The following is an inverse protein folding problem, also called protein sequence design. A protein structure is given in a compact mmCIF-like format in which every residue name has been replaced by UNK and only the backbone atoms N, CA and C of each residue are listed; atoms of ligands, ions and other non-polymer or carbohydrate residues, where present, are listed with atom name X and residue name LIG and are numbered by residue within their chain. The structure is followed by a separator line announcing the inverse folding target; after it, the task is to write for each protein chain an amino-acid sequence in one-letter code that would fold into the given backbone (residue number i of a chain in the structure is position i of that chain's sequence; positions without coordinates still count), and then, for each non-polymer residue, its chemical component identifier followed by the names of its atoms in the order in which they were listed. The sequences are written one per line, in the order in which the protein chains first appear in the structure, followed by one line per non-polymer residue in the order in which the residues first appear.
data_IF_951116229840
#
_entry.id   IF_951116229840
#
_cell.length_a   1.000
_cell.length_b   1.000
_cell.length_c   1.000
_cell.angle_alpha   90.00
_cell.angle_beta   90.00
_cell.angle_gamma   90.00
#
_symmetry.space_group_name_H-M   'P 1'
#
loop_
_entity.id
_entity.type
_entity.pdbx_description
1 polymer ?
#
# COMPACT_ATOMS: atom_id res chain seq x y z
N UNK A 1 15.44 -16.53 -12.67
CA UNK A 1 14.05 -15.46 -13.05
C UNK A 1 13.30 -15.83 -11.89
N UNK A 2 12.32 -14.72 -11.45
CA UNK A 2 11.36 -14.74 -10.18
C UNK A 2 10.27 -15.69 -10.62
N UNK A 3 9.90 -16.12 -9.63
CA UNK A 3 8.67 -16.80 -9.71
C UNK A 3 7.28 -15.57 -9.87
N UNK A 4 7.27 -15.37 -11.37
CA UNK A 4 5.98 -15.37 -11.89
C UNK A 4 4.30 -15.16 -11.40
N UNK A 5 4.49 -16.65 -10.84
CA UNK A 5 3.03 -16.82 -10.28
C UNK A 5 3.28 -16.35 -8.58
N UNK A 6 3.90 -15.80 -7.64
CA UNK A 6 4.06 -15.38 -6.49
C UNK A 6 3.81 -13.67 -6.67
N UNK A 7 3.35 -13.36 -5.70
CA UNK A 7 2.81 -12.02 -4.90
C UNK A 7 3.23 -11.56 -3.89
N UNK A 8 3.86 -10.68 -2.99
CA UNK A 8 4.52 -10.19 -2.46
C UNK A 8 3.52 -9.06 -1.85
N UNK A 9 2.96 -8.77 -0.77
CA UNK A 9 2.07 -7.37 -1.13
C UNK A 9 2.76 -7.38 0.53
N UNK A 10 3.44 -6.26 0.47
CA UNK A 10 3.68 -5.57 1.61
C UNK A 10 2.42 -3.83 1.85
N UNK A 11 1.67 -4.44 3.03
CA UNK A 11 1.06 -3.46 3.75
C UNK A 11 1.24 -2.35 5.00
N UNK A 12 1.45 -1.23 4.75
CA UNK A 12 2.19 -0.28 5.80
C UNK A 12 0.44 0.36 6.14
N UNK A 13 0.27 -0.08 7.27
CA UNK A 13 -0.79 0.12 7.88
C UNK A 13 -0.82 1.56 8.96
N UNK A 14 -0.89 2.45 8.75
CA UNK A 14 -1.56 3.39 9.96
C UNK A 14 -2.34 3.48 11.14
N UNK A 15 -1.32 3.06 12.14
CA UNK A 15 -2.50 3.12 13.54
C UNK A 15 -2.31 4.49 14.85
N UNK A 16 -1.92 5.80 13.82
CA UNK A 16 -2.23 7.24 14.58
C UNK A 16 -2.96 7.14 15.61
N UNK A 17 -3.28 8.30 16.07
CA UNK A 17 -4.47 8.76 17.06
C UNK A 17 -5.73 9.26 16.12
N UNK A 18 -5.31 9.51 14.77
CA UNK A 18 -6.66 10.22 13.67
C UNK A 18 -7.31 8.75 13.35
N UNK A 19 -6.57 7.41 13.08
CA UNK A 19 -6.81 6.45 12.71
C UNK A 19 -8.71 5.89 13.72
N UNK A 20 -8.37 6.64 14.52
CA UNK A 20 -9.62 6.13 15.64
C UNK A 20 -11.04 6.42 15.01
N UNK A 21 -11.31 7.51 14.00
CA UNK A 21 -12.37 7.76 13.17
C UNK A 21 -12.78 6.80 12.37
N UNK A 22 -11.63 5.94 11.99
CA UNK A 22 -11.88 5.26 10.82
C UNK A 22 -11.71 3.73 10.90
N UNK A 23 -11.57 3.43 12.18
CA UNK A 23 -10.76 2.50 12.18
C UNK A 23 -11.83 1.04 11.81
N UNK A 24 -13.42 0.78 12.28
CA UNK A 24 -14.00 0.17 11.95
C UNK A 24 -13.95 -0.02 10.51
N UNK A 25 -14.48 0.87 9.73
CA UNK A 25 -14.11 0.71 8.58
C UNK A 25 -12.59 0.08 7.87
N UNK A 26 -12.03 0.64 7.97
CA UNK A 26 -9.92 -0.06 7.91
C UNK A 26 -10.07 -1.66 8.40
N UNK A 27 -10.69 -1.72 9.72
CA UNK A 27 -10.91 -3.24 9.96
C UNK A 27 -11.77 -3.99 8.86
N UNK A 28 -13.26 -3.83 8.76
CA UNK A 28 -13.97 -4.63 7.66
C UNK A 28 -13.65 -4.50 6.20
N UNK A 29 -12.70 -3.32 5.50
CA UNK A 29 -11.82 -3.27 4.39
C UNK A 29 -10.71 -3.58 3.99
N UNK A 30 -10.02 -3.41 5.50
CA UNK A 30 -8.83 -4.85 5.13
C UNK A 30 -9.42 -6.17 5.04
N UNK A 31 -10.37 -6.79 6.02
CA UNK A 31 -10.68 -7.85 5.69
C UNK A 31 -11.52 -8.74 4.42
N UNK A 32 -12.26 -7.41 3.95
CA UNK A 32 -12.51 -7.72 2.47
C UNK A 32 -11.23 -7.73 1.93
N UNK A 33 -10.72 -6.98 1.83
CA UNK A 33 -8.94 -7.01 0.85
C UNK A 33 -8.26 -8.64 0.83
N UNK A 34 -8.23 -8.76 2.24
CA UNK A 34 -7.63 -10.11 2.47
C UNK A 34 -8.49 -11.32 1.65
N UNK A 35 -9.67 -11.53 1.70
CA UNK A 35 -10.60 -12.55 1.33
C UNK A 35 -11.00 -12.36 -0.23
N UNK A 36 -10.56 -11.03 -0.72
CA UNK A 36 -10.57 -10.92 -2.08
C UNK A 36 -9.04 -11.47 -2.77
N UNK A 37 -8.13 -11.53 -2.09
CA UNK A 37 -6.96 -11.61 -2.47
C UNK A 37 -6.75 -13.18 -2.38
N UNK A 38 -7.54 -13.86 -0.90
CA UNK A 38 -7.18 -15.33 -0.93
C UNK A 38 -8.45 -15.80 -2.26
N UNK A 39 -9.76 -15.75 -2.81
CA UNK A 39 -9.80 -15.86 -4.06
C UNK A 39 -9.17 -15.60 -5.14
N UNK A 40 -8.30 -14.87 -5.28
CA UNK A 40 -7.20 -14.39 -6.18
C UNK A 40 -6.25 -15.24 -7.20
N UNK A 41 -6.25 -15.88 -8.23
CA UNK A 41 -5.36 -16.51 -8.48
C UNK A 41 -3.53 -16.27 -8.09
N UNK A 42 -3.02 -17.33 -8.19
CA UNK A 42 -1.51 -17.14 -8.13
C UNK A 42 -1.01 -17.04 -6.71
N UNK A 43 -0.28 -17.34 -5.97
CA UNK A 43 0.62 -17.62 -4.57
C UNK A 43 0.43 -15.89 -4.29
N UNK A 44 0.16 -16.11 -3.11
CA UNK A 44 0.05 -14.43 -2.78
C UNK A 44 0.43 -14.16 -0.79
N UNK A 45 1.73 -13.70 -0.63
CA UNK A 45 2.33 -14.17 0.55
C UNK A 45 1.88 -12.26 1.04
N UNK A 46 1.75 -11.71 2.18
CA UNK A 46 1.33 -10.74 3.07
C UNK A 46 2.07 -10.76 3.81
N UNK A 47 3.12 -9.26 4.29
CA UNK A 47 3.45 -8.91 5.34
C UNK A 47 2.89 -7.47 5.51
N UNK A 48 2.35 -7.55 6.79
CA UNK A 48 1.66 -6.17 7.96
C UNK A 48 2.32 -5.54 8.58
N UNK A 49 3.16 -4.49 7.97
CA UNK A 49 3.51 -3.36 9.40
C UNK A 49 2.37 -2.38 10.05
N UNK A 50 2.26 -2.30 11.29
CA UNK A 50 1.49 -0.84 11.35
C UNK A 50 2.92 -0.14 12.00
N UNK A 51 2.24 1.21 11.75
CA UNK A 51 2.88 2.41 12.37
C UNK A 51 2.22 3.71 12.97
N UNK A 52 3.08 3.95 14.08
CA UNK A 52 2.62 5.44 14.54
C UNK A 52 3.55 6.35 14.69
N UNK A 53 4.00 6.92 15.84
CA UNK A 53 5.29 7.24 16.00
C UNK A 53 6.68 5.97 16.53
N UNK A 54 5.94 4.66 16.35
CA UNK A 54 6.93 3.16 16.57
C UNK A 54 6.62 2.70 15.03
N UNK A 55 7.30 1.91 14.63
CA UNK A 55 6.96 0.70 13.51
C UNK A 55 7.30 -0.67 14.08
N UNK A 56 6.43 -1.67 13.75
CA UNK A 56 6.48 -3.05 14.27
C UNK A 56 5.46 -3.47 12.84
N UNK A 57 6.17 -4.81 12.45
CA UNK A 57 5.93 -5.46 11.71
C UNK A 57 5.02 -6.68 12.62
N UNK A 58 3.88 -6.83 12.36
CA UNK A 58 2.55 -7.52 12.80
C UNK A 58 2.82 -8.93 12.58
N UNK A 59 3.24 -9.47 11.31
CA UNK A 59 4.00 -10.95 10.30
C UNK A 59 4.49 -10.41 9.15
N UNK A 60 5.25 -11.20 9.02
CA UNK A 60 6.29 -11.43 7.49
C UNK A 60 5.75 -12.07 6.97
N UNK A 61 5.68 -12.12 5.69
CA UNK A 61 5.46 -12.97 4.46
C UNK A 61 4.46 -14.37 4.52
N UNK A 62 4.14 -14.01 5.39
CA UNK A 62 2.33 -14.77 5.79
C UNK A 62 1.49 -15.20 4.15
N UNK A 63 1.17 -16.55 4.03
CA UNK A 63 0.11 -16.37 3.15
C UNK A 63 -0.99 -16.21 3.38
N UNK A 64 -1.85 -15.60 2.05
CA UNK A 64 -2.57 -15.09 2.23
C UNK A 64 -3.91 -15.28 3.21
N UNK A 65 -3.87 -17.14 2.64
CA UNK A 65 -4.83 -18.16 3.53
C UNK A 65 -5.13 -18.00 4.85
N UNK A 66 -3.50 -17.99 5.36
CA UNK A 66 -3.34 -17.42 7.14
C UNK A 66 -3.49 -15.99 7.41
N UNK A 67 -3.63 -15.27 7.10
CA UNK A 67 -3.93 -13.87 7.27
C UNK A 67 -4.65 -13.22 8.70
N UNK A 68 -4.47 -13.48 9.57
CA UNK A 68 -5.63 -13.65 10.48
C UNK A 68 -6.55 -11.93 10.56
N UNK A 69 -7.15 -11.87 11.41
CA UNK A 69 -8.15 -10.54 11.70
C UNK A 69 -7.03 -9.23 12.09
N UNK A 70 -7.52 -8.27 11.47
CA UNK A 70 -6.45 -7.03 11.50
C UNK A 70 -6.93 -6.64 12.89
N UNK A 71 -5.84 -6.68 14.50
CA UNK A 71 -6.29 -6.06 15.43
C UNK A 71 -5.84 -4.52 14.87
N UNK A 72 -6.66 -3.82 14.46
CA UNK A 72 -5.99 -2.24 14.72
C UNK A 72 -6.39 -1.51 16.13
N UNK A 73 -5.49 -1.05 16.47
CA UNK A 73 -5.22 0.07 18.05
C UNK A 73 -4.76 1.35 17.96
N UNK A 74 -5.55 2.19 17.64
CA UNK A 74 -5.42 3.90 17.16
C UNK A 74 -4.48 4.55 18.24
N UNK A 75 -3.14 5.17 18.17
CA UNK A 75 -2.63 5.80 18.84
C UNK A 75 -1.27 6.48 18.60
N UNK A 76 -0.80 7.45 19.58
CA UNK A 76 0.29 8.19 18.89
C UNK A 76 0.48 9.49 17.46
N UNK A 77 1.37 9.22 17.13
CA UNK A 77 1.51 10.22 15.74
C UNK A 77 1.83 9.23 14.74
N UNK A 78 2.20 10.30 13.08
CA UNK A 78 2.25 9.40 12.17
C UNK A 78 3.60 9.96 11.82
N UNK A 79 4.70 9.14 11.93
CA UNK A 79 5.99 8.90 11.47
C UNK A 79 6.25 8.29 10.37
N UNK A 80 5.38 8.29 8.84
CA UNK A 80 4.74 7.89 7.23
C UNK A 80 6.25 7.73 7.07
N UNK A 81 7.38 8.42 7.11
CA UNK A 81 8.37 8.79 6.23
C UNK A 81 9.72 7.67 6.87
N UNK A 82 9.64 7.43 8.01
CA UNK A 82 10.21 6.81 8.79
C UNK A 82 9.94 5.39 8.39
N UNK A 83 8.73 4.76 8.57
CA UNK A 83 7.97 3.76 8.80
C UNK A 83 8.15 3.55 7.20
N UNK A 84 7.78 3.65 5.94
CA UNK A 84 7.67 3.74 4.79
C UNK A 84 9.41 3.31 4.51
N UNK A 85 10.57 4.07 4.84
CA UNK A 85 11.74 4.40 4.55
C UNK A 85 12.40 2.33 5.24
N UNK A 86 11.77 1.78 7.21
CA UNK A 86 12.33 1.07 7.04
C UNK A 86 11.42 0.15 6.54
N UNK A 87 10.40 -0.21 6.47
CA UNK A 87 9.32 -1.09 5.31
C UNK A 87 10.48 -1.41 4.09
N UNK A 88 10.43 -0.91 3.27
CA UNK A 88 11.23 -0.22 1.81
C UNK A 88 12.60 -1.14 1.74
N UNK A 89 13.11 -1.01 2.55
CA UNK A 89 14.66 -1.14 2.77
C UNK A 89 14.33 -2.88 3.46
N UNK A 90 13.81 -3.57 4.57
CA UNK A 90 13.81 -4.64 5.01
C UNK A 90 13.05 -5.54 3.94
N UNK A 91 12.19 -5.14 3.21
CA UNK A 91 11.60 -5.69 2.03
C UNK A 91 12.92 -6.36 1.19
N UNK A 92 13.72 -4.87 0.62
CA UNK A 92 14.72 -5.16 -0.38
C UNK A 92 15.50 -6.11 0.25
N UNK A 93 16.02 -5.77 1.28
CA UNK A 93 17.17 -6.92 2.05
C UNK A 93 16.88 -8.30 2.05
N UNK A 94 15.53 -8.86 2.70
CA UNK A 94 14.63 -10.15 2.97
C UNK A 94 14.60 -11.02 1.46
N UNK A 95 14.21 -9.76 0.39
CA UNK A 95 14.00 -10.36 -0.76
C UNK A 95 15.37 -10.69 -1.67
N UNK A 96 16.64 -9.81 -1.24
CA UNK A 96 17.94 -9.93 -1.78
C UNK A 96 18.32 -11.60 -1.20
N UNK A 97 17.97 -11.61 0.06
CA UNK A 97 18.42 -13.07 0.73
C UNK A 97 17.50 -14.10 0.11
N UNK A 98 16.72 -14.01 -0.70
CA UNK A 98 16.29 -15.77 -1.28
C UNK A 98 17.21 -15.35 -2.89
N UNK A 99 16.88 -16.53 -2.90
CA UNK A 99 17.30 -17.48 -4.35
C UNK A 99 16.36 -16.61 -5.56
N UNK A 100 16.71 -16.45 -6.50
CA UNK A 100 16.41 -15.91 -7.46
C UNK A 100 14.79 -16.51 -7.91
N UNK A 101 14.66 -17.43 -8.02
CA UNK A 101 13.52 -18.46 -8.35
C UNK A 101 12.81 -18.55 -7.00
N UNK A 102 12.79 -18.17 -5.89
CA UNK A 102 11.78 -18.07 -4.65
C UNK A 102 11.54 -16.16 -4.57
N UNK A 103 12.21 -15.05 -5.28
CA UNK A 103 11.54 -13.98 -4.97
C UNK A 103 10.33 -13.95 -5.80
N UNK A 104 9.46 -13.23 -5.46
CA UNK A 104 8.60 -12.78 -6.03
C UNK A 104 8.44 -12.02 -7.73
N UNK A 105 8.05 -12.51 -8.35
CA UNK A 105 7.72 -11.62 -9.64
C UNK A 105 6.65 -10.52 -9.61
N UNK A 106 5.74 -10.02 -8.49
CA UNK A 106 5.10 -8.81 -8.19
C UNK A 106 5.38 -8.76 -6.74
N UNK A 107 6.09 -7.12 -6.77
CA UNK A 107 6.24 -6.74 -5.35
C UNK A 107 5.41 -5.92 -5.56
N UNK A 108 4.25 -5.60 -4.10
CA UNK A 108 3.48 -4.36 -4.06
C UNK A 108 4.01 -3.77 -2.68
N UNK A 109 3.66 -2.41 -2.41
CA UNK A 109 4.00 -1.83 -1.32
C UNK A 109 2.62 -1.27 -1.35
N UNK A 110 1.09 -1.36 -0.28
CA UNK A 110 0.67 -0.50 -0.34
C UNK A 110 0.92 0.25 1.06
N UNK A 111 0.15 1.53 0.77
CA UNK A 111 0.56 2.17 1.96
C UNK A 111 -1.11 2.87 2.11
N UNK A 112 -1.60 2.58 3.69
CA UNK A 112 -2.97 3.43 3.82
C UNK A 112 -2.62 4.36 5.36
N UNK A 113 -3.09 5.66 5.55
CA UNK A 113 -3.15 6.27 6.47
C UNK A 113 -4.19 7.89 6.31
N UNK A 114 -4.71 8.22 7.49
CA UNK A 114 -5.81 9.21 7.36
C UNK A 114 -4.89 10.44 8.29
N UNK A 115 -3.31 9.99 8.64
CA UNK A 115 -2.58 11.05 9.16
C UNK A 115 -1.69 11.86 8.29
N UNK A 116 -1.29 13.00 8.69
CA UNK A 116 -0.60 13.78 8.34
C UNK A 116 1.06 13.88 8.71
N UNK A 117 2.15 13.52 7.84
CA UNK A 117 3.52 13.46 8.57
C UNK A 117 3.50 14.59 9.72
N UNK A 118 4.29 13.91 11.06
CA UNK A 118 4.52 15.01 11.80
C UNK A 118 5.37 14.48 13.38
N UNK A 119 5.89 13.06 12.40
CA UNK A 119 6.71 12.50 13.60
C UNK A 119 8.27 11.65 13.20
N UNK A 120 8.33 11.60 12.08
CA UNK A 120 9.45 11.30 11.09
C UNK A 120 10.82 11.87 11.76
N UNK A 121 12.08 11.02 11.77
CA UNK A 121 13.45 11.35 12.50
C UNK A 121 14.66 11.31 11.03
N UNK A 122 14.32 9.83 10.62
CA UNK A 122 15.47 9.45 10.28
C UNK A 122 15.75 9.82 8.82
N UNK A 123 14.14 9.79 7.92
CA UNK A 123 13.89 9.71 6.38
C UNK A 123 13.47 11.49 6.04
N UNK A 124 13.73 11.21 4.70
CA UNK A 124 12.81 12.77 4.68
C UNK A 124 12.48 12.34 3.12
N UNK A 125 11.09 12.94 2.68
CA UNK A 125 9.97 13.04 1.15
C UNK A 125 11.56 13.21 0.12
N UNK A 126 12.80 13.69 0.03
CA UNK A 126 13.20 13.40 -1.34
C UNK A 126 13.97 12.32 -1.00
N UNK A 127 14.32 11.48 0.12
CA UNK A 127 14.79 10.26 0.30
C UNK A 127 13.98 9.03 0.37
N UNK A 128 12.50 9.26 0.45
CA UNK A 128 11.65 8.24 0.10
C UNK A 128 11.35 8.07 -1.08
N UNK A 129 11.13 9.25 -1.96
CA UNK A 129 11.00 9.50 -3.02
C UNK A 129 11.84 8.72 -3.73
N UNK A 130 12.82 9.10 -3.86
CA UNK A 130 14.52 9.20 -4.39
C UNK A 130 14.18 6.86 -4.18
N UNK A 131 14.02 6.25 -3.07
CA UNK A 131 14.01 5.13 -2.84
C UNK A 131 12.71 4.54 -3.98
N UNK A 132 11.72 4.85 -3.31
CA UNK A 132 10.33 4.21 -4.12
C UNK A 132 10.53 4.15 -5.84
N UNK A 133 11.23 5.59 -6.27
CA UNK A 133 11.12 6.14 -7.60
C UNK A 133 12.53 4.58 -8.01
N UNK A 134 14.06 4.57 -7.42
CA UNK A 134 14.57 3.32 -7.57
C UNK A 134 14.34 2.04 -7.54
N UNK A 135 13.32 1.48 -6.63
CA UNK A 135 12.27 0.57 -6.13
C UNK A 135 11.82 -0.09 -7.66
N UNK A 136 10.90 1.10 -8.17
CA UNK A 136 10.21 0.57 -9.01
C UNK A 136 10.92 0.28 -10.61
N UNK A 137 12.07 1.69 -10.64
CA UNK A 137 12.72 1.54 -11.88
C UNK A 137 13.56 -0.14 -12.14
N UNK A 138 14.37 -0.02 -11.16
CA UNK A 138 15.12 -1.22 -11.16
C UNK A 138 14.61 -2.62 -10.64
N UNK A 139 13.69 -2.54 -9.97
CA UNK A 139 13.22 -4.06 -9.21
C UNK A 139 11.61 -3.79 -9.75
N UNK A 140 10.74 -3.27 -10.40
CA UNK A 140 9.50 -2.98 -10.88
C UNK A 140 8.84 -3.26 -9.90
N UNK A 141 8.91 -2.63 -8.64
CA UNK A 141 7.85 -2.57 -7.68
C UNK A 141 7.03 -2.11 -7.95
N UNK A 142 5.64 -2.23 -7.13
CA UNK A 142 4.44 -1.58 -7.73
C UNK A 142 4.11 -0.39 -5.97
N UNK A 143 3.35 0.60 -6.41
CA UNK A 143 3.44 1.16 -4.84
C UNK A 143 1.56 1.94 -5.41
N UNK A 144 1.24 1.98 -4.16
CA UNK A 144 -0.26 2.23 -4.27
C UNK A 144 -0.18 3.33 -3.27
N UNK A 145 -0.78 4.30 -2.98
CA UNK A 145 -0.95 5.06 -1.77
C UNK A 145 -2.43 5.34 -1.70
N UNK A 146 -2.67 5.30 -0.76
CA UNK A 146 -4.50 5.82 -0.17
C UNK A 146 -4.43 6.49 1.21
N UNK A 147 -5.19 7.66 0.71
CA UNK A 147 -4.94 8.88 1.95
C UNK A 147 -6.72 9.10 2.66
N UNK A 148 -6.41 9.59 3.71
CA UNK A 148 -7.80 10.25 3.71
C UNK A 148 -7.84 12.05 3.45
N UNK A 149 -7.32 12.37 2.97
CA UNK A 149 -7.24 13.85 2.94
C UNK A 149 -6.68 14.30 1.60
N UNK A 150 -7.75 15.78 0.91
CA UNK A 150 -7.71 16.16 -0.30
C UNK A 150 -6.44 15.85 -0.94
N UNK A 151 -5.35 16.36 -0.45
CA UNK A 151 -3.59 15.90 -0.85
C UNK A 151 -3.57 15.22 -0.89
N UNK A 152 -3.56 13.74 -0.81
CA UNK A 152 -3.41 12.33 -0.72
C UNK A 152 -2.54 11.94 -2.00
N UNK A 153 -3.43 12.42 -3.02
CA UNK A 153 -2.33 12.11 -4.67
C UNK A 153 -1.34 13.31 -4.97
N UNK A 154 -1.15 13.95 -4.03
CA UNK A 154 0.02 15.16 -3.95
C UNK A 154 1.09 14.54 -3.41
N UNK A 155 0.79 14.60 -2.13
CA UNK A 155 1.40 13.48 -1.16
C UNK A 155 2.15 12.52 -1.33
N UNK A 156 1.57 11.65 -2.17
CA UNK A 156 1.79 10.05 -3.12
C UNK A 156 2.75 10.61 -3.64
N UNK A 157 2.42 11.62 -4.53
CA UNK A 157 3.35 11.83 -5.90
C UNK A 157 4.84 12.77 -5.32
N UNK A 158 4.72 13.50 -3.77
CA UNK A 158 5.62 13.75 -3.11
C UNK A 158 6.88 12.86 -2.70
N UNK A 159 5.84 10.96 -2.28
CA UNK A 159 6.58 10.08 -1.94
C UNK A 159 7.09 9.69 -2.82
N UNK A 160 7.01 9.87 -4.39
CA UNK A 160 7.43 9.16 -5.79
C UNK A 160 6.28 8.13 -6.13
N UNK A 161 5.14 7.95 -5.73
CA UNK A 161 3.95 7.11 -6.03
C UNK A 161 3.19 7.65 -6.94
N UNK A 162 3.00 7.07 -7.84
CA UNK A 162 2.42 7.93 -9.34
C UNK A 162 0.83 8.45 -8.99
N UNK A 163 0.28 9.54 -9.70
CA UNK A 163 -0.99 9.66 -9.31
C UNK A 163 -1.89 8.68 -9.84
N UNK A 164 -1.27 8.06 -10.91
CA UNK A 164 -2.32 6.65 -10.66
C UNK A 164 -2.28 5.65 -9.89
N UNK A 165 -1.64 5.54 -9.41
CA UNK A 165 -1.80 4.67 -7.97
C UNK A 165 -2.05 4.95 -7.03
N UNK A 166 -2.21 6.70 -6.74
CA UNK A 166 -2.45 7.46 -5.48
C UNK A 166 -4.13 7.83 -5.42
N UNK A 167 -4.74 7.41 -4.31
CA UNK A 167 -6.30 7.80 -4.46
C UNK A 167 -6.11 8.45 -2.56
N UNK A 168 -7.09 9.42 -2.79
CA UNK A 168 -7.76 10.03 -1.39
C UNK A 168 -9.06 9.32 -1.76
N UNK A 169 -9.51 8.89 -0.53
CA UNK A 169 -10.78 8.70 0.26
C UNK A 169 -11.27 9.32 1.15
N UNK A 170 -12.66 9.93 1.20
CA UNK A 170 -13.44 10.57 2.42
C UNK A 170 -13.75 10.24 3.26
N UNK A 171 -13.88 10.68 4.32
CA UNK A 171 -14.25 10.13 5.53
C UNK A 171 -15.41 9.30 5.73
N UNK A 172 -15.35 8.14 5.87
CA UNK A 172 -16.15 6.90 5.98
C UNK A 172 -16.08 6.03 4.98
N UNK A 173 -14.86 6.81 3.87
CA UNK A 173 -14.72 5.73 2.65
C UNK A 173 -13.05 4.81 2.70
N UNK A 174 -12.81 4.73 3.87
CA UNK A 174 -11.73 4.12 4.53
C UNK A 174 -12.14 2.71 3.63
N UNK A 175 -13.00 1.85 4.01
CA UNK A 175 -13.24 0.41 3.86
C UNK A 175 -13.82 0.51 2.24
N UNK A 176 -13.89 1.34 1.26
CA UNK A 176 -14.39 1.36 0.54
C UNK A 176 -12.93 1.53 -0.53
N UNK A 177 -12.20 2.14 -0.52
CA UNK A 177 -10.92 2.25 -0.55
C UNK A 177 -10.06 1.44 -1.19
N UNK A 178 -9.87 0.50 0.22
CA UNK A 178 -9.77 -0.71 0.40
C UNK A 178 -10.00 -1.62 -0.33
N UNK A 179 -11.23 -2.29 -0.87
CA UNK A 179 -11.80 -2.53 -1.49
C UNK A 179 -11.81 -2.85 -3.06
N UNK A 180 -11.62 -1.49 -3.58
CA UNK A 180 -11.26 -0.51 -4.80
C UNK A 180 -10.19 -1.01 -5.11
N UNK A 181 -9.23 -0.92 -4.13
CA UNK A 181 -7.55 -1.17 -4.29
C UNK A 181 -7.43 -2.49 -4.19
N UNK A 182 -8.10 -3.43 -3.95
CA UNK A 182 -7.96 -4.81 -3.93
C UNK A 182 -8.58 -5.89 -4.89
N UNK A 183 -9.48 -5.07 -5.74
CA UNK A 183 -9.83 -5.57 -6.83
C UNK A 183 -9.06 -5.10 -7.96
N UNK A 184 -8.46 -3.62 -7.96
CA UNK A 184 -6.97 -3.65 -8.78
C UNK A 184 -5.72 -4.41 -8.50
N UNK A 185 -5.45 -4.79 -7.21
CA UNK A 185 -4.54 -5.64 -7.10
C UNK A 185 -4.69 -7.57 -7.25
N UNK A 186 -6.07 -7.61 -7.52
CA UNK A 186 -6.30 -8.78 -8.19
C UNK A 186 -5.95 -9.27 -9.60
N UNK A 187 -6.43 -7.85 -10.04
CA UNK A 187 -6.03 -7.75 -11.35
C UNK A 187 -4.78 -7.63 -11.79
N UNK A 188 -3.68 -6.81 -11.46
CA UNK A 188 -2.45 -6.92 -11.25
C UNK A 188 -1.71 -7.99 -10.96
N UNK A 189 -2.08 -8.69 -9.98
CA UNK A 189 -2.11 -10.63 -9.78
C UNK A 189 -2.03 -10.91 -11.11
N UNK A 190 -3.31 -10.84 -11.65
CA UNK A 190 -3.50 -11.73 -13.02
C UNK A 190 -2.65 -11.49 -14.00
N UNK A 191 -2.52 -10.19 -14.43
CA UNK A 191 -2.27 -9.53 -16.10
C UNK A 191 -0.69 -9.87 -15.38
N UNK A 192 0.32 -9.77 -14.27
CA UNK A 192 1.75 -10.42 -14.01
C UNK A 192 1.84 -11.73 -14.31
N UNK A 193 0.84 -12.64 -14.25
CA UNK A 193 1.04 -13.85 -14.68
C UNK A 193 1.23 -14.21 -15.94
N UNK A 194 0.73 -13.45 -16.91
CA UNK A 194 1.32 -13.43 -18.52
C UNK A 194 1.82 -12.16 -19.05
N UNK A 195 1.92 -11.11 -18.22
CA UNK A 195 2.90 -10.09 -18.54
C UNK A 195 3.87 -9.32 -17.69
N UNK A 196 4.87 -9.88 -17.42
CA UNK A 196 5.93 -9.31 -16.08
C UNK A 196 6.17 -8.20 -15.98
N UNK A 197 5.53 -7.38 -17.65
CA UNK A 197 5.52 -5.95 -17.56
C UNK A 197 4.53 -4.80 -16.99
N UNK A 198 3.09 -5.77 -16.63
CA UNK A 198 1.87 -5.22 -16.53
C UNK A 198 1.76 -4.38 -15.52
N UNK A 199 1.73 -3.31 -15.44
CA UNK A 199 1.74 -1.52 -14.13
C UNK A 199 0.32 -1.62 -13.58
N UNK A 200 0.27 -1.73 -12.32
CA UNK A 200 -1.19 -1.22 -11.00
C UNK A 200 -2.06 -0.36 -11.99
N UNK A 201 -2.84 -0.71 -12.70
CA UNK A 201 -3.87 0.36 -13.70
C UNK A 201 -4.19 1.57 -12.73
N UNK A 202 -4.46 2.85 -13.67
CA UNK A 202 -5.00 3.79 -13.11
C UNK A 202 -6.22 3.66 -12.04
N UNK A 203 -6.17 4.67 -10.93
CA UNK A 203 -7.83 5.10 -10.42
C UNK A 203 -8.20 5.88 -11.48
N UNK A 204 -9.30 5.95 -12.10
CA UNK A 204 -10.51 6.38 -12.88
C UNK A 204 -11.44 7.59 -12.39
N UNK A 205 -11.59 8.57 -12.77
CA UNK A 205 -12.44 9.55 -12.51
C UNK A 205 -13.55 8.84 -12.11
N UNK A 206 -14.00 7.76 -12.03
CA UNK A 206 -15.94 7.40 -11.62
C UNK A 206 -15.17 7.03 -10.47
N UNK A 207 -13.94 6.14 -10.02
CA UNK A 207 -13.50 5.41 -8.89
C UNK A 207 -13.16 6.15 -8.15
N UNK A 208 -12.49 7.37 -8.37
CA UNK A 208 -11.62 9.12 -7.60
C UNK A 208 -13.13 9.39 -6.68
N UNK A 209 -14.42 9.68 -7.55
CA UNK A 209 -15.66 9.93 -7.38
C UNK A 209 -16.73 8.93 -6.28
N UNK A 210 -16.26 7.89 -6.58
CA UNK A 210 -16.88 6.84 -5.90
C UNK A 210 -16.03 7.04 -4.02
N UNK A 211 -15.14 7.29 -3.83
CA UNK A 211 -14.75 7.34 -3.05
C UNK A 211 -14.48 8.77 -2.12
N UNK A 212 -15.37 9.62 -2.86
CA UNK A 212 -15.20 11.53 -2.49
C UNK A 212 -14.51 12.57 -2.35
N UNK A 213 -13.43 11.83 -3.48
CA UNK A 213 -12.31 12.79 -4.20
C UNK A 213 -13.28 13.95 -5.23
N UNK A 214 -13.86 14.87 -4.91
CA UNK A 214 -14.39 16.14 -5.65
C UNK A 214 -13.54 16.43 -6.81
N UNK A 215 -13.97 16.43 -8.22
CA UNK A 215 -13.00 16.63 -8.99
C UNK A 215 -12.79 18.52 -8.51
N UNK A 216 -12.09 19.05 -7.55
CA UNK A 216 -11.51 20.02 -7.41
C UNK A 216 -11.22 20.44 -8.89
N UNK A 217 -12.01 21.94 -9.02
CA UNK A 217 -12.08 22.94 -10.52
C UNK A 217 -10.33 22.79 -10.88
N UNK A 218 -9.88 22.17 -11.94
CA UNK A 218 -8.77 22.30 -12.75
C UNK A 218 -9.30 23.29 -14.03
N UNK A 219 -9.48 24.21 -13.94
CA UNK A 219 -9.21 25.39 -14.90
C UNK A 219 -9.95 26.65 -15.16
N UNK A 220 -9.28 27.65 -14.51
CA UNK A 220 -8.95 28.61 -15.84
C UNK A 220 -7.82 29.69 -14.91
#
# INVERSE_FOLDING_TARGET
MTDSRLTHIYFLLDRSGSMQSIRSDTVGGFAAFVEEQRAAEGECRVTLAQFDDTYEVVYAARPVSEVPPLDLQPRGRTALLDAMGRLVTEAGAGLAELPEEQRPGTVLVAVMTDGLENASREWTHPAIRSLVEQQTRDYGWQFLYMGADQDAVEVGRGLGVPAASSVTYARGKAGDSLRMASGKVADLRRARQGDAGATFAAYSAAERAALGEDEGEGGA
#
